data_IF_951175194993
#
_entry.id   IF_951175194993
#
_cell.length_a   1.000
_cell.length_b   1.000
_cell.length_c   1.000
_cell.angle_alpha   90.00
_cell.angle_beta   90.00
_cell.angle_gamma   90.00
#
_symmetry.space_group_name_H-M   'P 1'
#
loop_
_entity.id
_entity.type
_entity.pdbx_description
1 polymer ?
#
# COMPACT_ATOMS: atom_id res chain seq x y z
N UNK A 1 -12.34 4.77 -11.91
CA UNK A 1 -12.36 5.20 -10.27
C UNK A 1 -11.69 4.17 -9.40
N UNK A 2 -10.14 3.66 -9.00
CA UNK A 2 -9.98 2.47 -8.29
C UNK A 2 -9.92 3.52 -7.01
N UNK A 3 -10.36 2.86 -5.72
CA UNK A 3 -9.79 2.96 -4.57
C UNK A 3 -8.95 1.58 -3.66
N UNK A 4 -7.74 2.13 -3.69
CA UNK A 4 -6.76 0.64 -2.73
C UNK A 4 -6.58 1.25 -1.04
N UNK A 5 -6.42 -0.03 -0.45
CA UNK A 5 -5.60 0.84 0.88
C UNK A 5 -4.19 0.50 0.88
N UNK A 6 -3.77 1.51 1.40
CA UNK A 6 -2.52 1.44 1.79
C UNK A 6 -1.64 1.31 2.96
N UNK A 7 -1.12 0.08 3.58
CA UNK A 7 -0.65 0.74 4.59
C UNK A 7 0.98 1.52 4.34
N UNK A 8 0.85 2.39 5.39
CA UNK A 8 1.97 3.10 5.62
C UNK A 8 2.48 2.88 7.30
N UNK A 9 4.05 3.23 7.17
CA UNK A 9 4.50 1.70 8.57
C UNK A 9 4.82 3.56 9.32
N UNK A 10 5.02 3.52 10.83
CA UNK A 10 5.26 4.83 11.49
C UNK A 10 6.86 4.83 11.07
N UNK A 11 7.95 3.65 11.50
CA UNK A 11 9.37 3.90 11.20
C UNK A 11 9.28 4.57 9.84
N UNK A 12 8.52 4.58 8.58
CA UNK A 12 9.18 5.00 7.07
C UNK A 12 9.03 6.17 7.56
N UNK A 13 7.72 6.95 7.69
CA UNK A 13 7.30 8.19 8.27
C UNK A 13 8.42 8.89 9.04
N UNK A 14 9.05 8.46 10.20
CA UNK A 14 9.66 8.90 10.92
C UNK A 14 11.28 9.00 10.43
N UNK A 15 11.67 8.28 9.72
CA UNK A 15 12.74 8.10 8.83
C UNK A 15 12.72 9.10 7.46
N UNK A 16 12.05 9.01 6.49
CA UNK A 16 11.94 9.35 5.17
C UNK A 16 10.89 9.96 4.51
N UNK A 17 9.41 9.96 5.43
CA UNK A 17 8.24 10.30 5.28
C UNK A 17 8.20 11.56 4.79
N UNK A 18 7.09 11.49 4.07
CA UNK A 18 6.74 13.36 4.02
C UNK A 18 5.45 13.64 4.48
N UNK A 19 4.86 14.18 5.44
CA UNK A 19 3.79 14.69 5.93
C UNK A 19 2.88 15.04 4.87
N UNK A 20 1.60 14.08 5.03
CA UNK A 20 0.24 14.71 4.03
C UNK A 20 -0.95 14.19 4.91
N UNK A 21 -1.70 14.82 3.91
CA UNK A 21 -3.34 14.91 4.17
C UNK A 21 -4.09 14.36 3.30
N UNK A 22 -5.56 14.55 4.08
CA UNK A 22 -6.57 14.08 3.22
C UNK A 22 -6.94 15.26 1.88
N UNK A 23 -7.21 14.71 0.92
CA UNK A 23 -7.05 15.57 -0.51
C UNK A 23 -5.69 15.91 -1.00
N UNK A 24 -4.88 15.33 -0.26
CA UNK A 24 -3.57 15.55 -1.10
C UNK A 24 -2.98 14.74 -2.26
N UNK A 25 -2.46 15.06 -3.36
CA UNK A 25 -1.75 14.30 -4.21
C UNK A 25 -0.91 14.02 -3.88
N UNK A 26 -0.02 12.42 -3.83
CA UNK A 26 0.31 11.79 -4.02
C UNK A 26 1.25 11.17 -4.54
N UNK A 27 2.42 10.72 -5.01
CA UNK A 27 3.13 9.67 -5.98
C UNK A 27 3.50 8.89 -5.01
N UNK A 28 3.46 7.63 -5.11
CA UNK A 28 3.83 6.47 -4.02
C UNK A 28 3.83 5.14 -4.64
N UNK A 29 5.57 4.95 -4.47
CA UNK A 29 5.39 3.78 -4.80
C UNK A 29 5.18 2.48 -3.81
N UNK A 30 4.78 1.50 -4.45
CA UNK A 30 3.69 0.36 -3.71
C UNK A 30 4.00 -0.47 -3.96
N UNK A 31 4.24 -1.75 -2.60
CA UNK A 31 4.77 -2.88 -3.07
C UNK A 31 3.03 -3.73 -2.52
N UNK A 32 3.03 -4.96 -3.24
CA UNK A 32 1.68 -5.79 -2.99
C UNK A 32 2.75 -7.14 -1.54
N UNK A 33 1.64 -7.51 -0.50
CA UNK A 33 2.70 -7.83 0.48
C UNK A 33 2.20 -8.92 0.95
N UNK A 34 2.20 -10.37 0.95
CA UNK A 34 1.01 -11.55 1.30
C UNK A 34 1.70 -11.43 3.04
N UNK A 35 2.17 -10.67 3.17
CA UNK A 35 2.33 -10.83 5.16
C UNK A 35 1.47 -9.95 5.70
N UNK A 36 1.81 -8.34 4.84
CA UNK A 36 0.88 -7.62 5.02
C UNK A 36 -0.31 -7.65 5.36
N UNK A 37 -1.05 -8.46 3.66
CA UNK A 37 -2.20 -9.06 3.49
C UNK A 37 -3.10 -9.73 4.47
N UNK A 38 -2.16 -10.60 4.75
CA UNK A 38 -2.71 -11.55 6.36
C UNK A 38 -2.42 -11.14 7.40
N UNK A 39 -2.17 -10.23 7.91
CA UNK A 39 -1.57 -9.47 9.04
C UNK A 39 -2.94 -8.69 9.64
N UNK A 40 -3.09 -7.63 8.21
CA UNK A 40 -4.27 -6.48 8.33
C UNK A 40 -5.41 -6.94 8.23
N UNK A 41 -5.80 -8.38 7.90
CA UNK A 41 -6.95 -8.68 7.32
C UNK A 41 -8.45 -8.70 8.38
N UNK A 42 -8.05 -8.02 9.28
CA UNK A 42 -9.31 -7.62 9.92
C UNK A 42 -9.77 -6.19 10.07
N UNK A 43 -8.83 -5.14 9.72
CA UNK A 43 -8.38 -3.78 10.03
C UNK A 43 -8.78 -3.36 8.33
N UNK A 44 -8.36 -3.85 7.47
CA UNK A 44 -8.12 -3.85 6.43
C UNK A 44 -9.26 -3.88 5.64
N UNK A 45 -10.07 -2.88 4.65
CA UNK A 45 -11.03 -3.70 3.66
C UNK A 45 -10.81 -4.39 2.62
N UNK A 46 -11.95 -5.37 2.07
CA UNK A 46 -11.50 -6.49 1.43
C UNK A 46 -11.54 -5.73 -0.07
N UNK A 47 -10.50 -5.66 -0.59
CA UNK A 47 -10.50 -5.09 -2.16
C UNK A 47 -9.48 -6.12 -3.09
N UNK A 48 -9.97 -6.13 -3.57
CA UNK A 48 -8.83 -6.90 -4.98
C UNK A 48 -8.85 -6.40 -6.19
N UNK A 49 -7.96 -6.80 -7.06
CA UNK A 49 -7.86 -6.38 -8.71
C UNK A 49 -7.01 -8.06 -9.54
N UNK A 50 -8.30 -8.02 -10.35
CA UNK A 50 -7.53 -9.27 -11.48
C UNK A 50 -6.80 -8.53 -12.66
N UNK A 51 -6.15 -9.54 -13.05
CA UNK A 51 -6.00 -9.01 -14.56
C UNK A 51 -4.72 -8.32 -14.46
N UNK A 52 -3.87 -7.61 -13.91
CA UNK A 52 -3.15 -7.03 -13.76
C UNK A 52 -2.13 -7.48 -14.81
N UNK A 53 -1.50 -6.48 -15.81
CA UNK A 53 -0.72 -7.23 -16.41
C UNK A 53 0.97 -7.22 -15.59
N UNK A 54 1.33 -7.98 -15.56
CA UNK A 54 2.64 -7.98 -14.99
C UNK A 54 3.98 -8.21 -15.61
N UNK A 55 5.11 -7.09 -15.64
CA UNK A 55 5.60 -6.92 -16.78
C UNK A 55 7.57 -7.59 -15.66
N UNK A 56 8.53 -8.48 -15.95
CA UNK A 56 8.96 -8.72 -15.47
C UNK A 56 10.55 -8.13 -15.36
N UNK A 57 10.96 -7.71 -14.36
CA UNK A 57 12.46 -7.79 -14.34
C UNK A 57 13.30 -9.04 -14.05
N UNK A 58 14.46 -8.61 -13.21
CA UNK A 58 15.49 -9.78 -13.46
C UNK A 58 15.10 -10.86 -11.67
N UNK A 59 14.36 -9.90 -10.97
CA UNK A 59 14.00 -10.58 -9.73
C UNK A 59 12.51 -10.17 -8.89
N UNK A 60 11.98 -9.18 -9.53
CA UNK A 60 10.57 -8.55 -9.38
C UNK A 60 10.08 -8.43 -10.21
N UNK A 61 8.40 -8.25 -10.46
CA UNK A 61 7.62 -7.97 -11.24
C UNK A 61 6.31 -6.49 -11.03
N UNK A 62 6.23 -5.58 -12.21
CA UNK A 62 5.90 -4.64 -12.22
C UNK A 62 4.59 -4.82 -12.39
N UNK A 63 3.02 -4.67 -11.67
CA UNK A 63 2.13 -4.80 -12.37
C UNK A 63 1.01 -3.85 -12.02
N UNK A 64 0.55 -4.16 -13.47
CA UNK A 64 -0.13 -2.51 -13.89
C UNK A 64 -1.96 -2.58 -14.21
N UNK A 65 -2.76 -1.42 -13.25
CA UNK A 65 -3.92 -1.48 -13.76
C UNK A 65 -4.47 -0.50 -13.56
N UNK A 66 -5.29 -0.03 -14.56
CA UNK A 66 -5.63 1.80 -14.24
C UNK A 66 -5.20 2.68 -13.52
N UNK A 67 -3.84 2.99 -14.09
CA UNK A 67 -3.02 4.03 -13.25
C UNK A 67 -2.45 3.32 -12.16
N UNK A 68 -2.98 2.24 -11.46
CA UNK A 68 -2.34 1.03 -10.49
C UNK A 68 -0.95 0.96 -10.81
N UNK A 69 -0.15 0.49 -9.91
CA UNK A 69 1.41 0.00 -10.24
C UNK A 69 1.50 -0.29 -9.20
N UNK A 70 2.04 -1.67 -9.20
CA UNK A 70 2.55 -2.23 -7.78
C UNK A 70 3.80 -2.70 -7.92
N UNK A 71 4.65 -3.06 -7.02
CA UNK A 71 5.68 -3.86 -7.16
C UNK A 71 5.34 -5.40 -6.38
N UNK A 72 5.39 -6.68 -7.41
CA UNK A 72 5.41 -7.86 -6.81
C UNK A 72 6.30 -8.70 -6.47
N UNK A 73 6.12 -9.20 -5.26
CA UNK A 73 7.47 -10.61 -4.84
C UNK A 73 6.60 -11.82 -5.69
N UNK A 74 6.54 -11.73 -7.19
CA UNK A 74 5.30 -12.96 -7.43
C UNK A 74 6.55 -13.63 -7.80
N UNK A 75 6.45 -15.30 -7.21
CA UNK A 75 6.90 -16.67 -7.64
C UNK A 75 7.42 -16.81 -8.93
N UNK A 76 8.58 -17.21 -9.61
CA UNK A 76 9.10 -17.20 -10.67
C UNK A 76 8.30 -18.54 -10.84
N UNK A 77 8.11 -19.03 -12.53
CA UNK A 77 7.97 -18.22 -13.43
C UNK A 77 6.72 -16.83 -13.16
N UNK A 78 7.33 -15.95 -13.65
CA UNK A 78 5.81 -14.68 -13.30
C UNK A 78 4.50 -14.95 -14.14
N UNK A 79 3.65 -14.94 -13.62
CA UNK A 79 2.25 -14.66 -14.42
C UNK A 79 2.06 -13.87 -15.16
N UNK A 80 1.28 -14.38 -16.15
CA UNK A 80 1.05 -13.19 -17.14
C UNK A 80 0.06 -12.34 -17.14
N UNK A 81 -0.81 -12.83 -15.84
CA UNK A 81 -2.05 -11.73 -15.46
C UNK A 81 -1.62 -11.96 -13.60
N UNK A 82 -1.67 -11.00 -12.82
CA UNK A 82 -1.72 -11.55 -11.58
C UNK A 82 -3.01 -10.93 -10.60
N UNK A 83 -3.48 -11.26 -9.55
CA UNK A 83 -4.26 -10.62 -8.49
C UNK A 83 -3.89 -10.05 -7.24
N UNK A 84 -3.82 -9.01 -7.43
CA UNK A 84 -3.38 -8.45 -6.05
C UNK A 84 -4.80 -8.32 -5.30
N UNK A 85 -4.56 -8.29 -3.66
CA UNK A 85 -6.08 -8.61 -2.73
C UNK A 85 -5.18 -7.95 -1.67
N UNK A 86 -5.65 -7.32 -0.33
CA UNK A 86 -6.13 -7.18 0.70
C UNK A 86 -5.08 -5.91 0.97
N UNK A 87 -4.17 -5.16 1.13
CA UNK A 87 -3.49 -4.18 1.71
C UNK A 87 -2.33 -4.02 0.75
N UNK A 88 -1.73 -2.74 0.41
CA UNK A 88 -0.62 -2.41 -0.43
C UNK A 88 0.56 -1.97 0.50
N UNK A 89 1.18 -2.01 0.64
CA UNK A 89 2.48 -1.08 1.46
C UNK A 89 3.21 0.09 0.67
N UNK A 90 2.99 1.30 1.52
CA UNK A 90 4.02 2.25 0.56
C UNK A 90 5.34 2.05 1.14
N UNK A 91 6.21 2.07 -0.05
CA UNK A 91 7.82 1.63 0.47
C UNK A 91 8.64 3.40 -0.20
N UNK A 92 8.82 3.96 1.43
CA UNK A 92 9.61 5.27 1.38
C UNK A 92 11.16 4.65 1.28
N UNK A 93 11.68 4.13 1.71
CA UNK A 93 13.25 3.19 1.79
C UNK A 93 13.67 1.99 1.02
N UNK A 94 12.89 1.59 0.16
CA UNK A 94 13.53 0.80 -0.92
C UNK A 94 15.05 1.31 -1.85
N UNK A 95 15.97 1.31 -2.23
CA UNK A 95 16.59 1.70 -2.67
C UNK A 95 16.61 1.10 -4.14
N UNK A 96 15.78 0.59 -4.25
CA UNK A 96 15.31 -0.22 -5.84
C UNK A 96 13.87 1.12 -6.50
N UNK A 97 14.59 1.63 -7.33
CA UNK A 97 13.61 2.69 -8.48
C UNK A 97 12.75 1.59 -9.15
N UNK A 98 11.18 1.70 -8.81
CA UNK A 98 10.36 1.29 -9.27
C UNK A 98 9.06 2.34 -9.68
N UNK A 99 8.57 2.52 -10.77
CA UNK A 99 7.28 3.37 -11.04
C UNK A 99 6.37 3.64 -9.99
N UNK A 100 6.16 4.86 -9.38
CA UNK A 100 5.26 5.75 -8.21
C UNK A 100 3.84 5.42 -8.78
N UNK A 101 2.77 5.03 -8.30
CA UNK A 101 1.37 5.42 -8.13
C UNK A 101 0.91 6.89 -7.99
N UNK A 102 0.37 7.27 -8.88
CA UNK A 102 -0.33 9.15 -8.52
C UNK A 102 -1.61 8.50 -7.94
N UNK A 103 -2.04 9.41 -6.96
CA UNK A 103 -3.32 9.67 -6.14
C UNK A 103 -3.49 10.14 -5.12
N UNK A 104 -5.08 10.42 -4.80
CA UNK A 104 -5.48 10.63 -3.53
C UNK A 104 -5.74 10.62 -2.61
N UNK A 105 -5.36 10.82 -1.72
CA UNK A 105 -5.46 10.70 -0.25
C UNK A 105 -7.04 11.13 -0.12
N UNK A 106 -7.97 9.49 0.42
CA UNK A 106 -9.18 9.84 0.93
C UNK A 106 -9.41 9.81 1.72
N UNK A 107 -8.97 9.03 2.81
CA UNK A 107 -9.25 8.39 4.42
C UNK A 107 -7.84 8.22 4.81
N UNK A 108 -7.58 8.85 6.21
CA UNK A 108 -6.51 8.30 6.91
C UNK A 108 -6.69 7.74 7.92
N UNK A 109 -6.83 6.38 8.58
CA UNK A 109 -6.81 6.20 9.47
C UNK A 109 -5.78 5.38 10.33
N UNK A 110 -5.24 5.90 11.86
CA UNK A 110 -4.29 5.15 12.27
C UNK A 110 -4.68 3.97 13.11
N UNK A 111 -3.63 3.40 12.28
CA UNK A 111 -3.58 1.47 13.09
C UNK A 111 -2.75 1.90 14.47
N UNK A 112 -3.81 1.22 15.39
CA UNK A 112 -3.54 1.26 16.89
C UNK A 112 -2.90 -0.07 17.36
N UNK A 113 -1.03 0.19 17.22
CA UNK A 113 -0.36 -1.27 17.64
C UNK A 113 0.13 -2.53 16.64
N UNK A 114 0.43 -1.92 15.65
CA UNK A 114 1.31 -3.05 14.87
C UNK A 114 2.61 -3.28 15.45
N UNK A 115 2.92 -3.95 16.52
CA UNK A 115 4.70 -4.34 17.17
C UNK A 115 5.13 -5.65 16.22
N UNK A 116 6.11 -5.27 16.31
CA UNK A 116 7.38 -6.22 15.27
C UNK A 116 7.00 -7.78 15.69
N UNK A 117 6.02 -8.32 16.65
CA UNK A 117 5.93 -9.65 17.17
C UNK A 117 4.37 -10.16 17.44
N UNK A 118 3.80 -9.76 16.33
CA UNK A 118 1.84 -10.38 16.05
C UNK A 118 1.52 -10.11 17.31
N UNK A 119 1.53 -9.28 18.36
CA UNK A 119 0.57 -8.89 19.89
C UNK A 119 -0.83 -8.12 18.99
N UNK A 120 -2.29 -9.06 18.55
CA UNK A 120 -3.08 -7.94 18.22
C UNK A 120 -3.60 -7.19 19.95
N UNK A 121 -3.66 -6.13 19.78
CA UNK A 121 -4.16 -5.24 20.91
C UNK A 121 -5.20 -4.56 20.25
N UNK A 122 -6.67 -4.90 20.27
CA UNK A 122 -7.73 -4.31 19.91
C UNK A 122 -7.88 -2.99 19.52
N UNK A 123 -8.68 -3.02 18.40
CA UNK A 123 -9.46 -2.01 17.40
C UNK A 123 -9.80 -0.65 18.24
N UNK A 124 -9.33 0.31 16.61
CA UNK A 124 -10.16 1.58 16.82
C UNK A 124 -9.42 2.48 15.84
N UNK A 125 -9.60 1.78 14.04
CA UNK A 125 -9.07 3.33 13.30
C UNK A 125 -9.77 4.55 13.44
N UNK A 126 -9.09 5.35 14.44
CA UNK A 126 -9.31 6.98 14.18
C UNK A 126 -9.12 7.55 13.08
N UNK A 127 -10.10 8.44 11.91
CA UNK A 127 -10.04 8.56 11.03
C UNK A 127 -9.39 10.17 11.51
N UNK A 128 -8.06 10.54 11.10
CA UNK A 128 -7.20 12.11 11.04
C UNK A 128 -7.91 12.33 9.43
N UNK A 129 -7.53 13.66 9.67
CA UNK A 129 -7.45 14.78 8.63
C UNK A 129 -6.13 14.79 7.98
N UNK A 130 -5.10 14.48 8.82
CA UNK A 130 -3.54 14.56 8.61
C UNK A 130 -2.83 13.55 9.24
N UNK A 131 -1.68 12.90 8.12
CA UNK A 131 -0.92 11.86 8.56
C UNK A 131 -0.20 12.19 10.29
N UNK A 132 -0.83 11.31 11.47
CA UNK A 132 -0.14 11.80 12.82
C UNK A 132 1.53 10.65 12.77
N UNK A 133 1.46 10.24 14.21
CA UNK A 133 2.44 9.91 14.32
C UNK A 133 1.74 8.06 14.47
N UNK A 134 2.69 7.15 13.96
CA UNK A 134 2.33 5.57 13.99
C UNK A 134 1.92 5.22 12.74
N UNK A 135 1.40 4.07 12.80
CA UNK A 135 0.83 3.42 11.19
C UNK A 135 -0.17 3.71 11.19
N UNK A 136 -0.10 3.50 10.29
CA UNK A 136 -1.46 4.41 9.29
C UNK A 136 -2.04 3.43 8.09
N UNK A 137 -3.29 3.03 8.07
CA UNK A 137 -4.41 2.94 6.99
C UNK A 137 -4.50 4.26 6.40
N UNK A 138 -4.52 3.99 5.35
CA UNK A 138 -4.57 4.83 4.01
C UNK A 138 -6.14 4.63 2.97
N UNK A 139 -6.88 5.21 2.56
CA UNK A 139 -7.38 5.14 1.24
C UNK A 139 -6.77 6.02 -0.11
N UNK A 140 -6.71 5.51 -0.68
CA UNK A 140 -5.68 5.78 -1.81
C UNK A 140 -6.53 5.90 -2.86
N UNK A 141 -6.87 6.78 -3.63
CA UNK A 141 -7.43 7.05 -4.99
C UNK A 141 -6.94 6.70 -5.93
N UNK A 142 -6.54 6.18 -7.15
CA UNK A 142 -6.07 5.93 -8.16
C UNK A 142 -6.25 6.56 -9.36
N UNK A 143 -5.30 7.62 -9.66
CA UNK A 143 -5.57 8.44 -11.12
C UNK A 143 -5.23 7.48 -11.97
N UNK A 144 -6.15 7.61 -12.91
CA UNK A 144 -5.87 7.10 -14.84
C UNK A 144 -4.93 8.15 -15.14
N UNK A 145 -3.56 7.79 -15.44
CA UNK A 145 -2.69 8.47 -16.17
C UNK A 145 -2.94 8.76 -17.50
#
# INVERSE_FOLDING_TARGET
MLTVPVFVEAWQMDCCGADFSVGDEVNWSLRASPWYTAHLADVCPQWSVHGLVARTGEKTATVTYGGLTVLDELSWPTPKTAKITGVLLHDFHSSEEFPATPGVVRAISAVLDYGPRGTKIREGARTAATAGTGDLLVSLEIRDT
#
